data_IF_305719223477
#
_entry.id   IF_305719223477
#
_cell.length_a   1.000
_cell.length_b   1.000
_cell.length_c   1.000
_cell.angle_alpha   90.00
_cell.angle_beta   90.00
_cell.angle_gamma   90.00
#
_symmetry.space_group_name_H-M   'P 1'
#
loop_
_entity.id
_entity.type
_entity.pdbx_description
1 polymer ?
#
# COMPACT_ATOMS: atom_id res chain seq x y z
N UNK A 1 -22.63 -18.52 8.76
CA UNK A 1 -22.18 -18.30 7.73
C UNK A 1 -22.51 -16.70 6.98
N UNK A 2 -21.33 -15.41 7.10
CA UNK A 2 -21.87 -14.87 6.94
C UNK A 2 -21.90 -15.13 5.24
N UNK A 3 -22.56 -14.14 4.82
CA UNK A 3 -22.76 -14.31 2.99
C UNK A 3 -22.43 -12.97 2.80
N UNK A 4 -21.43 -12.58 1.93
CA UNK A 4 -21.12 -11.84 0.67
C UNK A 4 -22.79 -11.07 0.36
N UNK A 5 -22.41 -9.56 0.56
CA UNK A 5 -23.62 -8.97 -0.09
C UNK A 5 -23.40 -9.16 -1.56
N UNK A 6 -24.64 -9.26 -2.57
CA UNK A 6 -24.77 -9.22 -3.52
C UNK A 6 -23.89 -8.64 -4.39
N UNK A 7 -24.17 -7.45 -4.40
CA UNK A 7 -22.85 -6.28 -5.18
C UNK A 7 -21.34 -6.63 -4.91
N UNK A 8 -21.07 -7.43 -4.30
CA UNK A 8 -19.29 -8.22 -3.78
C UNK A 8 -18.97 -9.13 -5.09
N UNK A 9 -20.53 -10.31 -4.72
CA UNK A 9 -20.66 -10.86 -5.69
C UNK A 9 -20.43 -10.88 -7.11
N UNK A 10 -21.49 -10.18 -7.24
CA UNK A 10 -21.75 -9.63 -9.01
C UNK A 10 -20.20 -9.18 -9.39
N UNK A 11 -19.66 -7.67 -8.72
CA UNK A 11 -18.49 -6.85 -9.07
C UNK A 11 -17.48 -8.36 -9.22
N UNK A 12 -17.23 -9.54 -8.16
CA UNK A 12 -15.97 -9.67 -8.04
C UNK A 12 -16.04 -10.94 -9.75
N UNK A 13 -17.17 -11.08 -10.00
CA UNK A 13 -17.72 -11.81 -10.99
C UNK A 13 -17.05 -11.29 -12.21
N UNK A 14 -17.24 -9.89 -12.61
CA UNK A 14 -17.00 -9.16 -13.48
C UNK A 14 -15.27 -9.19 -13.68
N UNK A 15 -14.78 -8.36 -12.32
CA UNK A 15 -13.58 -7.91 -12.56
C UNK A 15 -12.34 -9.36 -11.90
N UNK A 16 -12.64 -10.52 -11.39
CA UNK A 16 -11.35 -11.17 -11.12
C UNK A 16 -10.82 -11.62 -11.92
N UNK A 17 -10.75 -11.76 -13.48
CA UNK A 17 -9.99 -11.88 -14.73
C UNK A 17 -8.87 -10.76 -14.42
N UNK A 18 -9.51 -9.19 -14.14
CA UNK A 18 -8.40 -8.33 -14.48
C UNK A 18 -7.81 -7.91 -12.90
N UNK A 19 -8.54 -8.49 -11.65
CA UNK A 19 -7.99 -8.40 -10.84
C UNK A 19 -7.00 -8.97 -10.06
N UNK A 20 -7.09 -10.49 -10.83
CA UNK A 20 -5.42 -11.28 -11.12
C UNK A 20 -4.54 -11.13 -12.18
N UNK A 21 -5.15 -10.29 -12.87
CA UNK A 21 -4.24 -10.02 -13.88
C UNK A 21 -2.99 -9.07 -13.18
N UNK A 22 -3.77 -8.06 -12.47
CA UNK A 22 -3.28 -6.50 -11.89
C UNK A 22 -1.74 -7.67 -10.84
N UNK A 23 -2.62 -8.33 -10.18
CA UNK A 23 -2.26 -8.88 -8.70
C UNK A 23 -0.43 -10.14 -9.32
N UNK A 24 -0.98 -10.59 -10.68
CA UNK A 24 0.30 -11.18 -11.25
C UNK A 24 1.33 -9.93 -11.98
N UNK A 25 1.56 -8.98 -12.30
CA UNK A 25 1.82 -7.77 -12.56
C UNK A 25 2.69 -7.04 -10.94
N UNK A 26 1.98 -7.49 -10.18
CA UNK A 26 3.51 -7.19 -8.87
C UNK A 26 4.36 -7.92 -8.76
N UNK A 27 4.14 -9.09 -9.32
CA UNK A 27 5.09 -10.81 -9.22
C UNK A 27 6.60 -10.59 -10.02
N UNK A 28 6.20 -9.61 -10.82
CA UNK A 28 7.28 -9.71 -11.46
C UNK A 28 8.23 -8.30 -11.46
N UNK A 29 7.84 -7.12 -10.38
CA UNK A 29 8.48 -6.01 -9.91
C UNK A 29 9.67 -6.21 -9.67
N UNK A 30 11.04 -6.02 -10.22
CA UNK A 30 12.45 -6.10 -9.44
C UNK A 30 12.96 -5.68 -8.63
N UNK A 31 13.84 -6.35 -8.03
CA UNK A 31 13.93 -5.66 -6.18
C UNK A 31 14.88 -3.71 -6.75
N UNK A 32 15.52 -3.71 -7.86
CA UNK A 32 16.17 -2.64 -8.08
C UNK A 32 15.01 -1.35 -7.89
N UNK A 33 13.76 -2.02 -8.30
CA UNK A 33 12.57 -1.06 -8.48
C UNK A 33 12.36 -0.18 -6.88
N UNK A 34 12.39 -1.68 -5.64
CA UNK A 34 11.92 -1.35 -4.62
C UNK A 34 12.09 0.25 -3.82
N UNK A 35 13.35 0.64 -4.34
CA UNK A 35 13.62 1.82 -3.95
C UNK A 35 12.84 3.16 -3.71
N UNK A 36 12.35 2.96 -4.90
CA UNK A 36 11.46 4.37 -5.73
C UNK A 36 10.07 4.17 -5.82
N UNK A 37 9.79 2.53 -5.32
CA UNK A 37 8.26 2.34 -4.84
C UNK A 37 8.08 2.40 -2.85
N UNK A 38 8.84 2.20 -2.55
CA UNK A 38 9.00 3.10 -1.60
C UNK A 38 8.97 4.32 -1.30
N UNK A 39 9.78 5.47 -2.30
CA UNK A 39 9.90 6.42 -1.99
C UNK A 39 8.24 7.03 -2.53
N UNK A 40 7.87 6.17 -3.37
CA UNK A 40 5.84 6.49 -3.58
C UNK A 40 5.11 6.37 -2.72
N UNK A 41 5.35 5.40 -1.99
CA UNK A 41 4.57 5.33 -0.62
C UNK A 41 4.66 6.04 0.17
N UNK A 42 5.99 7.23 0.60
CA UNK A 42 6.36 7.87 1.46
C UNK A 42 5.54 9.38 0.89
N UNK A 43 5.41 9.32 -0.77
CA UNK A 43 4.98 10.99 -0.99
C UNK A 43 3.33 10.60 -1.37
N UNK A 44 2.56 9.49 -1.72
CA UNK A 44 1.24 9.56 -1.79
C UNK A 44 0.35 9.56 -0.33
N UNK A 45 0.87 9.28 0.81
CA UNK A 45 -0.28 9.99 1.94
C UNK A 45 -0.95 11.47 1.56
N UNK A 46 -2.16 11.87 1.81
CA UNK A 46 -2.35 13.46 1.67
C UNK A 46 -2.09 13.94 0.16
N UNK A 47 -1.52 13.47 -0.76
CA UNK A 47 -1.40 13.81 -1.96
C UNK A 47 -1.41 12.98 -3.45
N UNK A 48 -2.01 13.77 -4.31
CA UNK A 48 -2.27 13.17 -5.28
C UNK A 48 -1.85 12.00 -6.21
N UNK A 49 -2.30 10.82 -5.99
CA UNK A 49 -1.10 9.42 -6.55
C UNK A 49 -0.43 10.00 -8.12
N UNK A 50 -1.16 10.38 -8.67
CA UNK A 50 -0.28 11.01 -9.93
C UNK A 50 1.15 12.23 -9.71
N UNK A 51 0.81 12.80 -8.53
CA UNK A 51 1.80 14.06 -8.45
C UNK A 51 2.97 12.49 -7.59
N UNK A 52 2.93 12.08 -6.87
CA UNK A 52 3.71 10.96 -6.27
C UNK A 52 4.48 10.79 -7.00
N UNK A 53 4.06 9.89 -8.44
CA UNK A 53 4.68 9.56 -9.31
C UNK A 53 5.50 10.29 -9.90
N UNK A 54 4.80 11.64 -10.58
CA UNK A 54 6.07 12.43 -11.10
C UNK A 54 7.18 12.87 -10.37
N UNK A 55 7.03 13.29 -8.74
CA UNK A 55 7.81 13.07 -8.42
C UNK A 55 9.04 12.01 -8.37
N UNK A 56 9.17 10.95 -8.06
CA UNK A 56 9.38 9.79 -8.04
C UNK A 56 10.11 9.55 -9.22
N UNK A 57 9.43 9.78 -10.47
CA UNK A 57 10.28 9.73 -11.62
C UNK A 57 11.13 10.42 -11.74
N UNK A 58 11.04 12.06 -11.39
CA UNK A 58 11.99 12.91 -11.33
C UNK A 58 13.48 12.44 -10.25
N UNK A 59 12.88 12.10 -8.66
CA UNK A 59 13.92 11.62 -7.94
C UNK A 59 14.89 10.26 -8.76
N UNK A 60 14.26 9.19 -9.58
CA UNK A 60 14.42 8.58 -10.85
C UNK A 60 15.56 8.61 -11.47
N UNK A 61 15.39 9.43 -12.48
CA UNK A 61 16.17 10.63 -13.30
C UNK A 61 17.37 11.21 -12.59
N UNK A 62 17.00 11.32 -11.64
CA UNK A 62 18.45 12.40 -10.94
C UNK A 62 19.16 11.11 -10.20
N UNK A 63 18.57 9.85 -10.61
CA UNK A 63 19.56 8.56 -9.61
C UNK A 63 19.47 9.06 -8.38
N UNK A 64 18.69 9.36 -7.46
CA UNK A 64 18.27 10.01 -5.86
C UNK A 64 18.93 8.66 -5.15
N UNK A 65 18.91 7.66 -5.36
CA UNK A 65 19.74 6.44 -4.45
C UNK A 65 20.85 6.48 -4.16
N UNK A 66 21.46 6.75 -6.20
CA UNK A 66 22.36 6.44 -5.74
C UNK A 66 23.56 7.64 -5.39
N UNK A 67 22.57 8.99 -5.93
CA UNK A 67 23.48 10.37 -6.17
C UNK A 67 22.96 11.07 -4.69
N UNK A 68 23.51 11.30 -3.75
CA UNK A 68 22.14 12.21 -2.85
C UNK A 68 21.81 13.63 -3.35
N UNK A 69 20.55 14.05 -3.05
CA UNK A 69 20.57 15.39 -3.67
C UNK A 69 19.53 15.49 -2.75
N UNK A 70 19.27 16.86 -2.16
CA UNK A 70 17.95 17.21 -1.89
C UNK A 70 16.69 17.41 -2.90
N UNK A 71 15.48 16.33 -2.55
CA UNK A 71 14.48 16.14 -2.98
C UNK A 71 13.39 17.35 -2.66
N UNK A 72 13.74 18.65 -1.69
CA UNK A 72 12.65 19.75 -1.09
C UNK A 72 12.08 20.37 -2.79
N UNK A 73 13.02 20.74 -3.49
CA UNK A 73 12.60 21.86 -4.79
C UNK A 73 11.83 20.56 -5.44
N UNK A 74 11.68 19.35 -5.85
CA UNK A 74 10.92 18.52 -6.51
C UNK A 74 9.48 18.64 -6.10
N UNK A 75 9.55 18.29 -4.38
CA UNK A 75 8.37 17.83 -3.76
C UNK A 75 7.71 19.00 -3.79
N UNK A 76 8.10 20.17 -3.75
CA UNK A 76 7.17 21.80 -3.58
C UNK A 76 7.04 22.22 -4.95
N UNK A 77 7.37 21.71 -5.57
CA UNK A 77 6.93 22.05 -7.38
C UNK A 77 5.44 22.36 -7.52
N UNK A 78 4.74 23.30 -7.77
CA UNK A 78 3.12 23.39 -7.90
C UNK A 78 2.57 22.41 -9.42
N UNK A 79 3.06 22.19 -10.06
CA UNK A 79 2.63 21.39 -10.71
C UNK A 79 2.65 19.94 -10.33
N UNK A 80 3.66 19.52 -9.39
CA UNK A 80 3.04 18.16 -9.01
C UNK A 80 3.62 17.91 -7.29
N UNK A 81 2.62 19.07 -6.81
CA UNK A 81 3.00 18.78 -5.21
C UNK A 81 3.04 18.50 -4.48
N UNK A 82 3.56 17.85 -3.53
CA UNK A 82 3.15 17.32 -2.48
C UNK A 82 2.90 17.32 -1.09
N UNK A 83 1.82 17.48 -0.23
CA UNK A 83 1.90 18.27 0.60
C UNK A 83 3.28 17.38 1.68
N UNK A 84 2.81 18.12 2.73
CA UNK A 84 4.41 17.93 3.56
C UNK A 84 5.67 17.87 3.00
N UNK A 85 5.54 18.64 2.27
CA UNK A 85 7.12 18.24 1.58
C UNK A 85 8.62 18.37 2.15
N UNK A 86 8.64 19.24 2.58
CA UNK A 86 9.83 18.93 3.80
C UNK A 86 9.77 17.68 4.90
N UNK A 87 8.50 17.62 5.31
CA UNK A 87 8.75 16.09 6.46
C UNK A 87 9.16 15.02 5.71
N UNK A 88 8.51 14.79 4.08
CA UNK A 88 8.88 14.15 2.74
C UNK A 88 9.92 13.39 3.06
N UNK A 89 10.84 15.10 2.05
CA UNK A 89 11.73 15.16 1.84
C UNK A 89 12.90 14.94 2.69
N UNK A 90 12.91 14.62 4.17
CA UNK A 90 13.77 14.45 5.56
C UNK A 90 13.15 12.86 5.50
N UNK A 91 11.81 12.01 5.39
CA UNK A 91 11.82 10.93 5.28
C UNK A 91 12.64 10.03 3.55
N UNK A 92 12.66 10.84 2.86
CA UNK A 92 13.39 10.08 1.77
C UNK A 92 14.58 10.10 1.73
N UNK A 93 15.63 11.14 2.33
CA UNK A 93 16.96 11.26 2.92
C UNK A 93 17.05 9.79 3.98
N UNK A 94 16.25 9.48 4.56
CA UNK A 94 16.70 8.73 5.91
C UNK A 94 16.25 7.41 5.28
N UNK A 95 14.98 7.25 4.52
CA UNK A 95 15.06 5.93 3.24
C UNK A 95 16.45 5.76 2.82
N UNK A 96 16.56 6.63 1.93
CA UNK A 96 17.90 6.58 0.96
C UNK A 96 19.31 5.75 2.14
N UNK A 97 19.54 6.07 3.16
CA UNK A 97 20.36 5.81 4.40
C UNK A 97 20.25 4.58 4.68
N UNK A 98 19.05 3.94 5.41
CA UNK A 98 18.59 2.75 5.58
C UNK A 98 18.14 1.77 4.56
N UNK A 99 18.24 2.03 3.54
CA UNK A 99 17.94 0.92 2.34
C UNK A 99 18.63 -0.43 2.34
N UNK A 100 19.65 -0.17 2.80
CA UNK A 100 20.22 -2.09 2.39
C UNK A 100 19.49 -3.18 4.10
N UNK A 101 19.27 -2.31 4.81
CA UNK A 101 18.75 -2.78 5.86
C UNK A 101 17.66 -3.05 5.71
N UNK A 102 16.61 -2.43 4.94
CA UNK A 102 15.29 -2.65 4.44
C UNK A 102 15.38 -3.95 2.99
N UNK A 103 16.47 -3.74 2.51
CA UNK A 103 16.73 -4.54 1.20
C UNK A 103 16.96 -6.24 2.17
N UNK A 104 17.49 -6.22 3.16
CA UNK A 104 17.96 -7.41 3.86
C UNK A 104 16.91 -7.86 4.80
N UNK A 105 15.80 -6.93 5.29
CA UNK A 105 14.96 -7.43 6.04
C UNK A 105 13.59 -8.10 4.45
N UNK A 106 13.59 -7.53 3.66
CA UNK A 106 12.55 -8.35 2.84
C UNK A 106 13.61 -9.37 1.48
N UNK A 107 14.40 -9.69 1.98
CA UNK A 107 15.24 -11.17 1.59
C UNK A 107 15.01 -11.84 2.44
N UNK A 108 15.01 -11.84 3.40
CA UNK A 108 15.01 -12.69 4.73
C UNK A 108 13.52 -13.54 4.98
N UNK A 109 13.25 -14.49 5.44
CA UNK A 109 12.27 -15.39 5.59
C UNK A 109 11.73 -15.44 6.23
N UNK A 110 11.42 -14.14 7.12
CA UNK A 110 9.76 -13.90 8.32
C UNK A 110 8.36 -13.63 7.49
N UNK A 111 7.93 -13.85 7.68
CA UNK A 111 6.62 -13.77 7.15
C UNK A 111 6.26 -12.07 7.17
N UNK A 112 5.11 -12.14 5.53
CA UNK A 112 5.17 -10.66 5.33
C UNK A 112 4.43 -9.78 6.07
N UNK A 113 3.65 -10.44 6.84
CA UNK A 113 3.19 -9.72 8.21
C UNK A 113 3.95 -8.77 9.20
N UNK A 114 5.30 -10.05 9.56
CA UNK A 114 6.53 -9.64 10.20
C UNK A 114 7.30 -8.16 9.39
N UNK A 115 7.07 -8.59 8.15
CA UNK A 115 8.25 -7.66 7.05
C UNK A 115 7.31 -6.37 7.31
N UNK A 116 6.35 -6.36 6.98
CA UNK A 116 5.30 -5.09 7.54
C UNK A 116 5.40 -4.82 8.67
N UNK A 117 5.14 -4.96 9.42
CA UNK A 117 5.49 -4.38 10.91
C UNK A 117 6.77 -3.91 11.18
N UNK A 118 7.92 -4.54 10.81
CA UNK A 118 9.34 -4.34 10.77
C UNK A 118 9.33 -2.47 10.20
N UNK A 119 8.90 -2.84 8.45
CA UNK A 119 8.99 -1.27 7.56
C UNK A 119 7.90 -0.40 8.29
N UNK A 120 7.11 -0.74 8.73
CA UNK A 120 5.91 0.45 9.90
C UNK A 120 6.78 0.86 10.79
N UNK A 121 7.45 0.11 11.23
CA UNK A 121 8.53 0.61 12.69
C UNK A 121 10.00 1.61 12.41
N UNK A 122 10.20 1.01 11.28
CA UNK A 122 11.49 1.24 10.67
C UNK A 122 12.21 2.35 9.55
N UNK A 123 10.81 2.65 9.31
CA UNK A 123 10.74 3.62 7.86
C UNK A 123 9.93 4.64 8.28
N UNK A 124 10.96 5.92 8.65
CA UNK A 124 9.81 7.15 8.76
C UNK A 124 8.97 7.27 7.99
N UNK A 125 7.51 8.22 8.31
CA UNK A 125 6.46 8.42 7.30
C UNK A 125 5.53 7.17 6.72
N UNK A 126 6.56 5.56 6.84
CA UNK A 126 5.32 4.59 6.37
C UNK A 126 4.32 4.02 7.53
N UNK A 127 3.27 4.35 7.82
CA UNK A 127 2.20 3.49 8.73
C UNK A 127 2.50 1.56 8.13
N UNK A 128 1.40 1.01 9.29
CA UNK A 128 1.34 -0.52 8.76
C UNK A 128 0.20 -0.08 7.90
N UNK A 129 -0.55 0.57 7.36
CA UNK A 129 -0.82 0.64 5.65
C UNK A 129 -0.57 0.86 4.72
N UNK A 130 0.58 2.20 4.67
CA UNK A 130 1.90 2.16 3.70
C UNK A 130 2.65 0.90 3.24
N UNK A 131 3.09 0.70 4.64
CA UNK A 131 3.89 -0.68 4.67
C UNK A 131 3.40 -2.22 4.16
N UNK A 132 1.79 -2.25 3.78
CA UNK A 132 0.97 -3.38 3.33
C UNK A 132 1.19 -3.26 2.21
N UNK A 133 0.65 -2.03 1.35
CA UNK A 133 0.98 -1.42 0.44
C UNK A 133 1.78 -1.78 -0.77
N UNK A 134 3.36 -1.04 0.18
CA UNK A 134 4.42 -1.72 -0.34
C UNK A 134 4.76 -2.66 -0.96
N UNK A 135 4.42 -3.65 0.19
CA UNK A 135 4.84 -5.15 0.17
C UNK A 135 3.86 -5.91 -0.98
N UNK A 136 2.57 -5.61 -0.69
CA UNK A 136 1.83 -5.99 -2.09
C UNK A 136 1.86 -5.74 -3.14
N UNK A 137 2.67 -3.97 -3.72
CA UNK A 137 3.41 -4.06 -5.12
C UNK A 137 4.14 -4.23 -5.24
N UNK A 138 5.00 -4.92 -4.69
CA UNK A 138 6.43 -6.02 -5.04
C UNK A 138 5.93 -7.62 -4.63
N UNK A 139 4.91 -7.57 -4.99
CA UNK A 139 3.85 -9.25 -5.12
C UNK A 139 3.91 -10.17 -3.78
N UNK A 140 4.05 -9.52 -2.90
CA UNK A 140 3.67 -10.37 -1.30
C UNK A 140 1.97 -10.10 -1.60
N UNK A 141 2.02 -11.86 -1.09
CA UNK A 141 0.34 -11.56 -1.16
C UNK A 141 -0.45 -11.80 0.40
N UNK A 142 -1.50 -11.77 0.20
CA UNK A 142 -2.25 -12.15 1.78
C UNK A 142 -2.16 -10.88 3.00
N UNK A 143 -1.60 -9.73 2.08
CA UNK A 143 -1.75 -9.08 3.46
C UNK A 143 -2.83 -7.73 3.52
N UNK A 144 -3.27 -7.18 4.64
CA UNK A 144 -4.09 -6.37 4.94
C UNK A 144 -3.84 -5.19 4.54
N UNK A 145 -4.57 -4.04 3.32
CA UNK A 145 -4.24 -2.90 3.11
C UNK A 145 -5.43 -2.06 4.21
N UNK A 146 -5.74 -1.38 5.08
CA UNK A 146 -6.21 -0.76 5.67
C UNK A 146 -6.67 0.37 5.67
N UNK A 147 -7.12 1.00 4.58
CA UNK A 147 -7.34 2.26 4.09
C UNK A 147 -8.87 2.80 4.72
N UNK A 148 -9.53 3.90 4.28
CA UNK A 148 -10.86 4.53 4.45
C UNK A 148 -11.68 3.56 3.22
N UNK A 149 -11.19 3.16 2.53
CA UNK A 149 -12.37 2.46 1.47
C UNK A 149 -12.20 0.97 1.63
N UNK A 150 -11.47 0.28 1.98
CA UNK A 150 -11.62 -0.93 2.92
C UNK A 150 -12.37 -1.14 3.85
N UNK A 151 -12.43 -0.07 5.07
CA UNK A 151 -13.24 0.26 6.26
C UNK A 151 -14.22 0.47 5.54
N UNK A 152 -14.69 1.41 4.70
CA UNK A 152 -16.44 1.55 4.45
C UNK A 152 -16.71 0.21 3.95
N UNK A 153 -15.94 -0.08 3.25
CA UNK A 153 -16.46 -1.91 2.39
C UNK A 153 -16.76 -3.14 3.57
N UNK A 154 -15.97 -3.14 4.43
CA UNK A 154 -15.59 -4.25 5.46
C UNK A 154 -17.23 -3.30 6.52
N UNK A 155 -17.15 -2.12 6.65
CA UNK A 155 -18.72 -1.81 7.14
C UNK A 155 -19.75 -2.12 6.82
N UNK A 156 -19.78 -1.69 5.37
CA UNK A 156 -21.11 -2.24 4.79
C UNK A 156 -21.52 -3.93 4.25
N UNK A 157 -20.13 -4.12 4.56
CA UNK A 157 -20.37 -5.94 4.69
C UNK A 157 -20.55 -6.36 5.99
N UNK A 158 -20.78 -5.78 6.96
CA UNK A 158 -21.25 -6.45 8.46
C UNK A 158 -19.96 -7.09 9.21
N UNK A 159 -18.75 -6.38 8.66
CA UNK A 159 -17.38 -6.96 9.21
C UNK A 159 -16.98 -6.55 10.32
N UNK A 160 -17.43 -4.51 10.32
CA UNK A 160 -16.53 -3.92 11.26
C UNK A 160 -17.79 -3.16 11.80
N UNK A 161 -18.13 -2.75 12.92
CA UNK A 161 -18.92 -1.43 13.33
C UNK A 161 -19.45 -0.04 12.93
N UNK A 162 -17.79 0.06 13.02
CA UNK A 162 -17.61 1.86 12.33
C UNK A 162 -16.46 1.94 11.36
N UNK A 163 -16.58 3.20 10.94
CA UNK A 163 -14.97 3.38 9.61
C UNK A 163 -14.05 3.65 9.87
N UNK A 164 -13.60 3.92 11.59
CA UNK A 164 -12.83 4.89 11.98
C UNK A 164 -11.51 4.33 12.26
N UNK A 165 -10.59 5.09 11.47
CA UNK A 165 -9.26 4.62 11.28
C UNK A 165 -8.28 3.82 12.56
N UNK A 166 -7.64 2.54 12.30
CA UNK A 166 -7.10 2.15 13.67
C UNK A 166 -6.09 3.15 13.86
N UNK A 167 -6.01 3.52 15.10
CA UNK A 167 -5.19 4.67 15.66
C UNK A 167 -4.04 4.44 16.38
N UNK A 168 -4.18 2.53 16.34
CA UNK A 168 -2.90 1.50 17.12
C UNK A 168 -2.56 0.77 15.90
N UNK A 169 -1.59 0.06 15.94
CA UNK A 169 -1.51 -1.66 15.99
C UNK A 169 -2.49 -2.72 16.02
N UNK A 170 -2.52 -2.80 17.35
CA UNK A 170 -3.57 -3.63 17.61
C UNK A 170 -4.86 -3.44 17.03
N UNK A 171 -5.50 -2.24 16.98
CA UNK A 171 -6.67 -2.18 16.29
C UNK A 171 -6.59 -2.26 14.60
N UNK A 172 -5.32 -2.07 13.74
CA UNK A 172 -5.23 -2.71 12.73
C UNK A 172 -5.11 -3.93 12.61
N UNK A 173 -4.50 -4.84 13.60
CA UNK A 173 -4.16 -6.48 13.33
C UNK A 173 -5.82 -6.84 13.71
N UNK A 174 -6.26 -6.43 14.64
CA UNK A 174 -7.59 -6.88 14.94
C UNK A 174 -8.72 -6.82 13.35
N UNK A 175 -9.03 -5.17 13.01
CA UNK A 175 -9.98 -5.18 11.75
C UNK A 175 -9.06 -6.33 11.09
N UNK A 176 -7.35 -6.33 10.67
CA UNK A 176 -7.10 -7.42 9.43
C UNK A 176 -7.57 -9.11 9.86
N UNK A 177 -7.77 -9.50 11.14
CA UNK A 177 -8.19 -10.46 11.51
C UNK A 177 -9.81 -10.80 11.38
N UNK A 178 -10.71 -10.07 11.27
CA UNK A 178 -11.69 -9.88 10.90
C UNK A 178 -12.29 -10.02 9.09
N UNK A 179 -11.01 -9.17 8.79
CA UNK A 179 -11.23 -9.12 7.14
C UNK A 179 -11.07 -10.37 6.88
N UNK A 180 -9.60 -11.12 7.75
CA UNK A 180 -9.43 -12.49 6.74
C UNK A 180 -10.52 -13.56 6.81
N UNK A 181 -11.09 -13.20 8.34
CA UNK A 181 -12.31 -14.53 8.59
C UNK A 181 -13.49 -14.07 7.51
N UNK A 182 -13.42 -13.08 7.03
CA UNK A 182 -14.85 -12.82 6.18
C UNK A 182 -14.41 -12.93 4.49
N UNK A 183 -12.95 -12.63 4.33
CA UNK A 183 -12.36 -13.13 3.08
C UNK A 183 -12.49 -15.02 2.79
N UNK A 184 -12.50 -15.63 4.03
CA UNK A 184 -12.09 -16.99 4.16
C UNK A 184 -13.82 -17.72 3.60
N UNK A 185 -14.64 -17.15 4.44
CA UNK A 185 -16.55 -16.94 5.00
C UNK A 185 -17.07 -17.15 3.61
N UNK A 186 -16.39 -16.09 2.60
CA UNK A 186 -16.90 -15.63 0.94
C UNK A 186 -16.40 -16.19 0.01
N UNK A 187 -15.02 -17.09 0.44
CA UNK A 187 -13.92 -17.98 -0.47
C UNK A 187 -13.56 -16.72 -1.57
N UNK A 188 -13.83 -15.55 -0.93
CA UNK A 188 -12.33 -14.63 -1.82
C UNK A 188 -11.09 -14.45 -1.49
N UNK A 189 -9.77 -14.91 -1.83
CA UNK A 189 -8.62 -13.93 -1.55
C UNK A 189 -8.43 -12.53 -1.01
N UNK A 190 -8.28 -12.43 -0.06
CA UNK A 190 -8.10 -11.28 0.71
C UNK A 190 -7.15 -10.07 -0.33
N UNK A 191 -6.54 -10.58 -1.37
CA UNK A 191 -5.37 -9.64 -2.20
C UNK A 191 -6.13 -9.46 -2.74
N UNK A 192 -7.35 -9.97 -3.32
CA UNK A 192 -8.25 -9.86 -4.78
C UNK A 192 -9.24 -8.98 -3.97
N UNK A 193 -9.88 -9.16 -2.82
CA UNK A 193 -10.97 -8.52 -2.12
C UNK A 193 -10.35 -7.17 -2.16
N UNK A 194 -9.08 -6.92 -2.25
CA UNK A 194 -8.36 -5.23 -1.68
C UNK A 194 -8.63 -4.25 -2.74
N UNK A 195 -8.41 -4.97 -4.07
CA UNK A 195 -8.47 -4.51 -5.16
C UNK A 195 -9.75 -4.49 -5.96
N UNK A 196 -10.88 -5.25 -5.50
CA UNK A 196 -11.88 -5.69 -5.71
C UNK A 196 -12.73 -4.58 -4.87
N UNK A 197 -12.93 -4.00 -4.12
CA UNK A 197 -12.94 -2.83 -2.94
C UNK A 197 -12.40 -1.60 -3.15
N UNK A 198 -11.20 -1.69 -3.18
CA UNK A 198 -10.86 -0.35 -4.52
C UNK A 198 -11.35 0.36 -5.36
N UNK A 199 -11.33 -1.00 -6.61
CA UNK A 199 -12.17 -0.59 -7.68
C UNK A 199 -13.71 -0.22 -7.73
N UNK A 200 -14.52 -0.60 -6.64
CA UNK A 200 -15.74 -0.54 -6.33
C UNK A 200 -15.79 1.06 -5.94
N UNK A 201 -15.13 1.73 -5.44
CA UNK A 201 -14.74 3.20 -4.78
C UNK A 201 -14.42 4.19 -6.46
N UNK A 202 -13.47 3.47 -6.85
CA UNK A 202 -13.05 4.37 -8.01
C UNK A 202 -12.93 4.13 -9.50
N UNK A 203 -13.70 3.15 -9.50
CA UNK A 203 -14.19 2.61 -11.10
C UNK A 203 -13.16 1.67 -11.67
N UNK A 204 -11.62 2.04 -10.85
CA UNK A 204 -10.31 1.49 -11.57
C UNK A 204 -9.92 0.68 -10.87
N UNK A 205 -9.19 -0.54 -11.08
CA UNK A 205 -8.20 -1.37 -10.70
C UNK A 205 -6.80 -0.73 -10.77
N UNK A 206 -6.06 -0.32 -9.73
CA UNK A 206 -5.12 0.60 -9.80
C UNK A 206 -3.88 0.09 -8.65
N UNK A 207 -3.26 0.14 -8.22
CA UNK A 207 -1.99 -0.25 -7.51
C UNK A 207 -1.92 0.72 -6.26
#
# INVERSE_FOLDING_TARGET
MKHAPAYVLEAYTLKQADIKQRLSEFTVVPPTEYFYELCYCICTPQSKAVHAFQCVEKLRSGNFREQAFDPTPILRNPNHYIRFHNMKAISLQQLRNSFNKIQETLASTVTPEEKRTWLARNIRGIGMKEASHFLRNIGYRNIAIIDRHILHHLHKCGVIEETTFPGSVKKYLHIEQLWKQFADDICIPLDELDLLFWSLQTGEILK
#
